data_IF_952796492776
#
_entry.id   IF_952796492776
#
_cell.length_a   1.000
_cell.length_b   1.000
_cell.length_c   1.000
_cell.angle_alpha   90.00
_cell.angle_beta   90.00
_cell.angle_gamma   90.00
#
_symmetry.space_group_name_H-M   'P 1'
#
loop_
_entity.id
_entity.type
_entity.pdbx_description
1 polymer ?
#
# COMPACT_ATOMS: atom_id res chain seq x y z
N UNK A 1 9.55 9.87 11.62
CA UNK A 1 9.10 10.74 10.02
C UNK A 1 9.30 9.40 9.52
N UNK A 2 8.01 9.25 8.38
CA UNK A 2 7.81 7.93 7.57
C UNK A 2 9.01 7.28 6.74
N UNK A 3 9.62 6.13 7.06
CA UNK A 3 10.10 5.86 6.15
C UNK A 3 10.17 4.61 5.22
N UNK A 4 10.95 4.57 4.21
CA UNK A 4 10.62 3.32 2.97
C UNK A 4 10.66 2.27 3.71
N UNK A 5 11.66 1.74 3.64
CA UNK A 5 12.40 0.67 4.51
C UNK A 5 11.13 0.29 5.66
N UNK A 6 10.85 0.68 6.55
CA UNK A 6 10.17 0.44 7.70
C UNK A 6 9.05 0.00 7.52
N UNK A 7 8.37 0.96 6.17
CA UNK A 7 7.01 0.96 5.44
C UNK A 7 7.29 -0.12 4.86
N UNK A 8 7.95 -0.76 3.70
CA UNK A 8 8.30 -2.05 3.17
C UNK A 8 7.83 -2.97 3.74
N UNK A 9 9.27 -3.32 5.03
CA UNK A 9 8.51 -4.51 6.03
C UNK A 9 7.54 -4.41 6.67
N UNK A 10 6.54 -3.24 7.10
CA UNK A 10 6.01 -3.36 7.88
C UNK A 10 4.65 -4.17 6.79
N UNK A 11 4.78 -4.15 5.60
CA UNK A 11 3.75 -4.50 4.59
C UNK A 11 4.04 -5.80 3.99
N UNK A 12 5.25 -6.35 4.00
CA UNK A 12 5.82 -7.61 3.78
C UNK A 12 5.29 -8.29 4.91
N UNK A 13 5.55 -8.08 6.04
CA UNK A 13 4.94 -8.52 7.25
C UNK A 13 3.40 -9.41 7.52
N UNK A 14 2.69 -8.85 6.33
CA UNK A 14 1.18 -8.89 6.26
C UNK A 14 1.43 -10.18 5.22
N UNK A 15 0.53 -11.20 5.54
CA UNK A 15 0.42 -12.38 5.14
C UNK A 15 -1.16 -12.33 4.15
N UNK A 16 -1.04 -11.17 3.19
CA UNK A 16 -1.64 -10.89 2.34
C UNK A 16 -2.27 -11.81 0.89
N UNK A 17 -1.81 -12.85 0.61
CA UNK A 17 -1.77 -13.85 -0.27
C UNK A 17 -3.17 -13.30 -0.70
N UNK A 18 -3.69 -13.21 -1.98
CA UNK A 18 -5.03 -13.06 -2.75
C UNK A 18 -5.83 -13.48 -2.51
N UNK A 19 -7.04 -13.31 -2.08
CA UNK A 19 -7.35 -11.32 -1.86
C UNK A 19 -7.08 -11.19 -0.56
N UNK A 20 -6.22 -10.03 -0.58
CA UNK A 20 -5.53 -9.23 0.60
C UNK A 20 -6.53 -8.97 1.91
N UNK A 21 -6.72 -9.06 2.80
CA UNK A 21 -7.17 -9.38 4.35
C UNK A 21 -7.53 -8.08 4.87
N UNK A 22 -8.37 -7.69 5.80
CA UNK A 22 -8.41 -6.48 6.33
C UNK A 22 -7.68 -5.96 6.87
N UNK A 23 -7.18 -6.39 7.67
CA UNK A 23 -5.55 -6.13 8.87
C UNK A 23 -4.56 -5.02 8.01
N UNK A 24 -4.41 -5.67 6.61
CA UNK A 24 -3.20 -4.55 5.91
C UNK A 24 -4.03 -3.09 5.95
N UNK A 25 -5.17 -3.30 4.99
CA UNK A 25 -5.74 -2.20 5.11
C UNK A 25 -6.16 -0.91 6.41
N UNK A 26 -6.39 -1.72 7.72
CA UNK A 26 -6.51 -1.10 8.66
C UNK A 26 -5.23 -0.90 9.32
N UNK A 27 -4.11 -0.97 8.73
CA UNK A 27 -2.70 -0.31 8.89
C UNK A 27 -2.65 0.80 8.23
N UNK A 28 -2.66 0.82 6.57
CA UNK A 28 -2.44 1.58 5.98
C UNK A 28 -3.66 2.96 6.11
N UNK A 29 -4.96 2.50 6.36
CA UNK A 29 -5.03 3.68 6.54
C UNK A 29 -5.40 4.11 7.91
N UNK A 30 -4.70 3.57 8.78
CA UNK A 30 -4.08 4.38 9.36
C UNK A 30 -3.31 4.95 9.93
N UNK A 31 -1.84 4.78 9.01
CA UNK A 31 -1.17 5.26 8.44
C UNK A 31 -1.47 7.09 7.69
N UNK A 32 -2.01 6.71 6.91
CA UNK A 32 -2.92 7.94 5.66
C UNK A 32 -3.54 8.79 6.70
N UNK A 33 -4.43 8.17 7.57
CA UNK A 33 -5.30 9.16 8.20
C UNK A 33 -4.20 10.02 9.67
N UNK A 34 -3.22 9.42 9.96
CA UNK A 34 -1.95 10.27 10.55
C UNK A 34 -1.23 10.93 10.07
N UNK A 35 -1.30 10.92 8.64
CA UNK A 35 -0.11 12.32 7.99
C UNK A 35 -1.55 12.93 6.74
N UNK A 36 -2.81 13.05 7.35
CA UNK A 36 -3.64 14.20 7.30
C UNK A 36 -4.39 13.76 5.92
N UNK A 37 -4.36 12.98 5.67
CA UNK A 37 -5.71 12.09 4.19
C UNK A 37 -6.43 11.71 5.09
N UNK A 38 -7.90 11.93 4.46
CA UNK A 38 -9.26 11.44 4.15
C UNK A 38 -9.22 10.15 3.58
N UNK A 39 -9.51 8.95 4.04
CA UNK A 39 -9.65 7.35 3.62
C UNK A 39 -11.18 7.19 3.40
N UNK A 40 -10.88 6.63 2.66
CA UNK A 40 -12.66 5.50 2.37
C UNK A 40 -12.07 3.81 1.97
N UNK A 41 -12.69 2.97 3.00
CA UNK A 41 -12.76 1.66 2.17
C UNK A 41 -13.56 1.03 0.92
N UNK A 42 -13.87 0.82 -0.03
CA UNK A 42 -14.47 0.67 -0.89
C UNK A 42 -14.72 -1.18 -1.12
N UNK A 43 -15.54 -1.54 -0.88
CA UNK A 43 -15.37 -3.24 -0.79
C UNK A 43 -16.31 -4.16 -2.00
N UNK A 44 -16.06 -4.42 -2.67
CA UNK A 44 -17.03 -4.97 -4.10
C UNK A 44 -16.69 -6.78 -3.88
N UNK A 45 -18.03 -7.21 -4.49
CA UNK A 45 -18.31 -8.41 -3.98
C UNK A 45 -18.50 -8.92 -5.80
N UNK A 46 -18.10 -8.69 -6.99
CA UNK A 46 -18.25 -8.56 -7.87
C UNK A 46 -19.06 -9.62 -8.59
N UNK A 47 -19.19 -10.97 -8.62
CA UNK A 47 -19.66 -12.17 -9.13
C UNK A 47 -20.13 -13.07 -7.64
N UNK A 48 -20.40 -12.58 -6.62
CA UNK A 48 -21.09 -12.99 -5.29
C UNK A 48 -19.65 -14.45 -4.87
N UNK A 49 -18.13 -14.55 -5.36
CA UNK A 49 -17.53 -15.43 -5.48
C UNK A 49 -16.76 -15.50 -3.63
N UNK A 50 -16.07 -13.48 -3.63
CA UNK A 50 -15.80 -13.37 -2.36
C UNK A 50 -15.56 -11.60 -2.17
N UNK A 51 -15.53 -11.20 -1.11
CA UNK A 51 -15.26 -10.01 -1.34
C UNK A 51 -13.64 -9.02 -1.35
N UNK A 52 -13.78 -8.12 -2.43
CA UNK A 52 -12.33 -7.50 -2.70
C UNK A 52 -12.23 -5.88 -1.53
N UNK A 53 -11.56 -5.95 -0.69
CA UNK A 53 -11.15 -4.44 -0.29
C UNK A 53 -10.66 -4.23 -1.19
N UNK A 54 -10.80 -2.54 -1.32
CA UNK A 54 -10.18 -1.14 -1.54
C UNK A 54 -9.81 -0.18 -0.74
N UNK A 55 -8.98 0.62 -0.97
CA UNK A 55 -9.12 1.78 -0.21
C UNK A 55 -8.69 3.00 -0.97
N UNK A 56 -9.01 3.64 -0.85
CA UNK A 56 -8.95 5.24 -1.55
C UNK A 56 -8.25 5.95 -0.40
N UNK A 57 -7.29 7.24 -0.32
CA UNK A 57 -6.61 7.87 0.60
C UNK A 57 -6.92 9.22 -0.56
N UNK A 58 -7.49 9.84 0.05
CA UNK A 58 -7.29 11.53 -0.54
C UNK A 58 -6.26 12.58 0.47
N UNK A 59 -6.18 13.33 -0.10
CA UNK A 59 -5.27 14.99 0.33
C UNK A 59 -5.59 15.71 -0.64
N UNK A 60 -6.06 17.20 -0.41
CA UNK A 60 -6.62 18.07 -0.33
C UNK A 60 -8.16 18.33 -1.19
N UNK A 61 -8.29 19.18 -1.53
CA UNK A 61 -10.17 19.57 -2.08
C UNK A 61 -10.53 18.77 -3.12
N UNK A 62 -11.29 17.78 -3.08
CA UNK A 62 -12.25 16.80 -4.50
C UNK A 62 -12.12 17.83 -5.27
N UNK A 63 -12.56 18.66 -5.34
CA UNK A 63 -13.45 19.83 -6.43
C UNK A 63 -13.10 21.08 -6.68
N UNK A 64 -11.84 20.95 -7.22
CA UNK A 64 -10.74 22.16 -7.44
C UNK A 64 -10.65 22.56 -8.80
N UNK A 65 -10.57 23.53 -9.49
CA UNK A 65 -9.78 23.58 -10.75
C UNK A 65 -8.65 23.01 -10.81
N UNK A 66 -7.38 22.59 -9.90
CA UNK A 66 -6.39 22.38 -9.52
C UNK A 66 -6.07 21.30 -10.30
N UNK A 67 -5.04 20.45 -10.48
CA UNK A 67 -4.49 19.32 -10.82
C UNK A 67 -5.24 17.81 -9.94
N UNK A 68 -5.51 16.68 -10.66
CA UNK A 68 -5.76 15.72 -9.71
C UNK A 68 -4.51 14.86 -9.81
N UNK A 69 -3.61 14.06 -8.80
CA UNK A 69 -2.77 13.26 -9.20
C UNK A 69 -3.08 12.06 -8.47
N UNK A 70 -3.04 10.57 -9.37
CA UNK A 70 -3.45 9.40 -8.51
C UNK A 70 -2.40 8.24 -8.20
N UNK A 71 -1.87 8.22 -7.49
CA UNK A 71 -1.19 6.58 -7.07
C UNK A 71 -2.00 5.68 -7.03
N UNK A 72 -1.69 4.34 -8.16
CA UNK A 72 -2.67 3.47 -8.40
C UNK A 72 -1.90 2.28 -7.74
N UNK A 73 -2.10 1.36 -7.03
CA UNK A 73 -0.98 0.50 -6.17
C UNK A 73 -1.91 -0.90 -5.37
N UNK A 74 -1.17 -2.20 -5.59
CA UNK A 74 -1.64 -3.31 -4.39
C UNK A 74 -1.05 -3.53 -3.37
N UNK A 75 -1.86 -4.22 -2.94
CA UNK A 75 -1.12 -5.24 -2.07
C UNK A 75 -1.09 -6.33 -1.11
N UNK A 76 -1.77 -6.89 -2.04
CA UNK A 76 -2.07 -8.37 -2.37
C UNK A 76 -0.64 -9.09 -3.07
N UNK A 77 -0.60 -10.58 -2.85
CA UNK A 77 0.39 -10.90 -3.60
C UNK A 77 -0.04 -11.95 -3.74
N UNK A 78 1.01 -12.94 -4.76
CA UNK A 78 1.15 -14.38 -5.23
C UNK A 78 1.30 -15.06 -4.10
N UNK A 79 0.86 -16.05 -4.17
CA UNK A 79 1.24 -17.74 -3.54
C UNK A 79 2.91 -17.72 -2.62
N UNK A 80 3.33 -17.57 -1.90
CA UNK A 80 5.02 -17.89 -1.65
C UNK A 80 5.21 -19.10 -2.47
N UNK A 81 4.52 -20.20 -2.70
CA UNK A 81 5.08 -21.09 -3.08
C UNK A 81 5.72 -22.46 -2.08
N UNK A 82 6.54 -23.37 -2.53
CA UNK A 82 7.29 -24.32 -1.40
C UNK A 82 8.12 -23.33 -0.32
N UNK A 83 7.63 -23.42 0.60
CA UNK A 83 8.77 -22.77 1.92
C UNK A 83 10.38 -22.99 1.98
N UNK A 84 10.41 -24.38 1.90
CA UNK A 84 12.05 -24.59 1.65
C UNK A 84 12.68 -24.28 0.67
N UNK A 85 12.25 -23.54 -0.78
CA UNK A 85 12.82 -22.71 -1.58
C UNK A 85 13.47 -20.98 -1.11
N UNK A 86 12.74 -20.91 0.27
CA UNK A 86 13.26 -19.65 0.40
C UNK A 86 14.09 -19.27 1.58
N UNK A 87 15.21 -18.42 1.10
CA UNK A 87 16.36 -18.54 2.00
C UNK A 87 15.71 -17.94 2.98
N UNK A 88 15.01 -17.13 3.11
CA UNK A 88 14.28 -16.47 4.54
C UNK A 88 12.90 -16.46 4.35
N UNK A 89 12.05 -16.52 5.56
CA UNK A 89 10.63 -16.76 5.49
C UNK A 89 9.93 -15.75 4.82
N UNK A 90 8.74 -15.78 3.67
CA UNK A 90 8.57 -15.26 2.84
C UNK A 90 7.03 -13.45 3.32
N UNK A 91 7.51 -13.71 4.33
CA UNK A 91 6.45 -12.92 5.36
C UNK A 91 6.97 -12.21 6.85
N UNK A 92 8.69 -12.27 6.42
CA UNK A 92 9.85 -11.99 7.82
C UNK A 92 10.53 -11.55 7.16
N UNK A 93 10.50 -10.17 6.57
CA UNK A 93 11.25 -8.96 6.26
C UNK A 93 12.45 -9.29 6.48
N UNK A 94 13.33 -9.36 5.56
CA UNK A 94 14.66 -9.64 5.51
C UNK A 94 15.59 -8.74 5.11
N UNK A 95 16.55 -7.79 5.63
CA UNK A 95 17.49 -7.05 5.07
C UNK A 95 19.18 -7.93 5.13
N UNK A 96 19.64 -8.37 3.92
CA UNK A 96 20.81 -8.66 3.74
C UNK A 96 21.66 -8.80 2.07
N UNK A 97 22.96 -8.20 2.62
CA UNK A 97 24.02 -7.81 1.78
C UNK A 97 22.74 -6.24 0.71
N UNK A 98 22.53 -5.51 1.50
CA UNK A 98 21.79 -4.15 0.86
C UNK A 98 20.53 -4.66 0.12
N UNK A 99 19.64 -5.71 0.19
CA UNK A 99 18.67 -6.01 -0.33
C UNK A 99 17.54 -6.06 0.89
N UNK A 100 16.34 -6.27 -0.21
CA UNK A 100 14.76 -6.56 1.49
C UNK A 100 14.52 -7.50 0.71
N UNK A 101 14.43 -8.94 1.34
CA UNK A 101 13.73 -10.03 1.13
C UNK A 101 12.49 -10.48 1.62
N UNK A 102 11.14 -10.81 0.98
CA UNK A 102 10.22 -11.21 1.46
C UNK A 102 9.14 -11.08 -0.25
N UNK A 103 8.02 -11.76 0.24
CA UNK A 103 7.18 -11.95 -0.66
C UNK A 103 6.40 -10.68 -1.02
N UNK A 104 6.84 -10.41 -2.26
CA UNK A 104 5.82 -8.72 -2.36
C UNK A 104 6.74 -7.68 -2.55
N UNK A 105 8.46 -7.95 -2.21
CA UNK A 105 9.27 -6.71 -1.61
C UNK A 105 9.20 -5.97 -3.25
N UNK A 106 9.30 -6.17 -4.01
CA UNK A 106 9.47 -5.82 -5.85
C UNK A 106 7.47 -5.76 -6.13
N UNK A 107 6.74 -6.36 -5.80
CA UNK A 107 5.71 -6.52 -6.53
C UNK A 107 4.52 -6.60 -5.88
N UNK A 108 3.86 -5.56 -5.04
CA UNK A 108 3.92 -4.23 -4.86
C UNK A 108 4.33 -3.68 -3.87
N UNK A 109 4.57 -4.20 -3.23
CA UNK A 109 4.89 -3.53 -1.35
C UNK A 109 5.84 -2.50 -1.59
N UNK A 110 7.09 -2.65 -1.85
CA UNK A 110 7.81 -1.53 -2.18
C UNK A 110 7.65 -0.41 -2.94
N UNK A 111 7.24 -1.03 -3.71
CA UNK A 111 6.87 0.50 -4.42
C UNK A 111 5.35 1.26 -3.56
N UNK A 112 4.75 0.33 -3.52
CA UNK A 112 3.43 0.41 -2.60
C UNK A 112 4.23 2.04 -1.58
N UNK A 113 5.30 1.45 -0.42
CA UNK A 113 5.32 1.90 0.23
C UNK A 113 6.01 3.34 0.04
N UNK A 114 6.78 3.37 -1.10
CA UNK A 114 7.73 4.15 -1.52
C UNK A 114 7.02 5.74 -2.28
N UNK A 115 5.30 5.04 -2.71
CA UNK A 115 4.87 6.11 -3.19
C UNK A 115 4.02 6.87 -1.88
N UNK A 116 4.04 5.94 -1.18
CA UNK A 116 3.44 6.57 0.10
C UNK A 116 3.93 7.36 0.86
N UNK A 117 5.57 7.12 0.93
CA UNK A 117 6.33 7.91 1.87
C UNK A 117 6.59 9.03 0.83
N UNK A 118 6.58 8.99 -0.47
CA UNK A 118 6.79 10.47 -1.18
C UNK A 118 5.55 11.23 -1.11
N UNK A 119 4.56 10.69 -1.20
CA UNK A 119 3.27 11.73 -1.30
C UNK A 119 3.15 12.76 -0.01
N UNK A 120 3.35 11.86 1.27
CA UNK A 120 2.89 12.22 2.49
C UNK A 120 5.12 13.32 3.06
N UNK A 121 5.96 13.00 2.35
CA UNK A 121 6.94 13.88 2.34
C UNK A 121 6.87 15.22 1.30
N UNK A 122 6.21 15.06 0.10
CA UNK A 122 5.64 16.33 -0.84
C UNK A 122 4.91 16.58 -0.27
N UNK A 123 3.58 16.37 0.69
CA UNK A 123 2.33 17.74 1.22
C UNK A 123 2.96 18.26 2.27
N UNK A 124 4.11 17.77 3.05
CA UNK A 124 4.89 18.41 4.09
C UNK A 124 5.90 19.15 3.79
N UNK A 125 6.40 19.42 2.70
CA UNK A 125 7.34 20.02 1.84
C UNK A 125 6.20 21.48 1.19
N UNK A 126 4.89 20.88 0.92
CA UNK A 126 4.61 21.91 -0.22
C UNK A 126 3.17 22.35 0.07
N UNK A 127 2.92 22.82 1.39
CA UNK A 127 1.76 22.71 2.28
C UNK A 127 1.17 23.98 1.19
N UNK A 128 1.26 24.99 0.51
CA UNK A 128 0.32 25.55 -0.68
C UNK A 128 0.03 25.26 -1.92
N UNK A 129 0.77 23.96 -2.24
CA UNK A 129 0.22 23.16 -3.45
C UNK A 129 -1.33 23.44 -3.51
N UNK A 130 -1.56 24.06 -5.07
CA UNK A 130 -3.09 23.75 -5.25
C UNK A 130 -3.32 22.65 -6.21
N UNK A 131 -4.14 21.67 -5.74
CA UNK A 131 -4.46 20.21 -6.13
C UNK A 131 -4.98 19.25 -5.34
N UNK A 132 -4.89 18.31 -5.53
CA UNK A 132 -5.69 17.10 -5.40
C UNK A 132 -4.73 15.46 -5.48
N UNK A 133 -4.20 14.94 -4.02
CA UNK A 133 -3.24 14.04 -4.24
C UNK A 133 -4.30 12.96 -3.40
N UNK A 134 -4.30 11.79 -4.79
CA UNK A 134 -5.23 10.19 -3.85
C UNK A 134 -4.18 8.98 -4.18
N UNK A 135 -4.16 8.05 -3.53
CA UNK A 135 -3.45 6.95 -3.29
C UNK A 135 -4.90 5.80 -3.77
N UNK A 136 -4.89 4.79 -4.50
CA UNK A 136 -5.45 3.91 -4.53
C UNK A 136 -4.95 2.78 -3.80
N UNK A 137 -5.24 1.94 -3.17
CA UNK A 137 -4.80 0.77 -3.20
C UNK A 137 -6.00 -0.19 -3.49
N UNK A 138 -5.78 -1.93 -4.03
CA UNK A 138 -6.62 -2.78 -4.53
C UNK A 138 -5.93 -3.86 -4.17
N UNK A 139 -6.85 -4.79 -3.52
CA UNK A 139 -6.52 -6.09 -2.54
C UNK A 139 -6.56 -7.42 -3.19
N UNK A 140 -6.39 -7.14 -4.89
CA UNK A 140 -7.52 -8.47 -5.72
C UNK A 140 -6.56 -7.99 -7.14
N UNK A 141 -5.35 -7.81 -6.96
CA UNK A 141 -4.74 -7.71 -8.45
C UNK A 141 -4.19 -8.59 -9.03
N UNK A 142 -3.14 -9.83 -8.19
CA UNK A 142 -2.54 -11.03 -8.68
C UNK A 142 -3.59 -11.96 -9.04
N UNK A 143 -5.12 -11.80 -9.10
CA UNK A 143 -6.06 -13.17 -9.08
C UNK A 143 -6.05 -13.20 -10.82
#
# INVERSE_FOLDING_TARGET
MLDTIELSKKLISFDSVTPAKQDIFDFLMGVFKENGFTTKQLNFDGDGSYEVINIMATYGPINTNGKHFNFLCHVDVVPPGNLEDWDTPPFEPTIKDGYLYGRGSEDMKGCTAASIVSVVKFIKENKDFNGTISVIITGDEEA
#
